data_IF_409396298071
#
_entry.id   IF_409396298071
#
_cell.length_a   1.000
_cell.length_b   1.000
_cell.length_c   1.000
_cell.angle_alpha   90.00
_cell.angle_beta   90.00
_cell.angle_gamma   90.00
#
_symmetry.space_group_name_H-M   'P 1'
#
loop_
_entity.id
_entity.type
_entity.pdbx_description
1 polymer ?
#
# COMPACT_ATOMS: atom_id res chain seq x y z
N UNK A 1 14.48 -14.99 -40.49
CA UNK A 1 15.21 -15.64 -39.62
C UNK A 1 15.65 -14.62 -38.05
N UNK A 2 15.79 -13.43 -38.34
CA UNK A 2 16.03 -12.33 -37.31
C UNK A 2 15.35 -11.94 -36.78
N UNK A 3 13.74 -11.51 -37.38
CA UNK A 3 12.65 -11.38 -36.54
C UNK A 3 12.34 -12.40 -35.30
N UNK A 4 11.96 -13.55 -35.66
CA UNK A 4 12.26 -14.88 -34.48
C UNK A 4 13.35 -14.42 -33.04
N UNK A 5 14.60 -13.96 -33.14
CA UNK A 5 15.54 -13.78 -32.23
C UNK A 5 14.82 -12.52 -32.07
N UNK A 6 14.37 -11.06 -32.47
CA UNK A 6 14.30 -10.41 -32.04
C UNK A 6 12.87 -9.71 -31.37
N UNK A 7 11.95 -10.45 -31.76
CA UNK A 7 11.07 -11.13 -30.49
C UNK A 7 10.92 -11.98 -29.46
N UNK A 8 12.29 -13.00 -29.37
CA UNK A 8 12.52 -13.40 -27.98
C UNK A 8 13.42 -12.49 -27.44
N UNK A 9 14.15 -11.58 -27.49
CA UNK A 9 15.02 -10.68 -26.85
C UNK A 9 14.02 -10.19 -25.90
N UNK A 10 13.29 -9.15 -26.96
CA UNK A 10 12.07 -8.08 -26.45
C UNK A 10 11.55 -9.20 -25.07
N UNK A 11 10.90 -10.36 -25.26
CA UNK A 11 10.05 -10.76 -24.47
C UNK A 11 10.86 -10.93 -23.22
N UNK A 12 12.29 -11.50 -23.28
CA UNK A 12 12.96 -11.39 -22.43
C UNK A 12 13.44 -10.45 -21.08
N UNK A 13 13.73 -9.08 -22.12
CA UNK A 13 14.20 -7.99 -21.67
C UNK A 13 12.89 -7.34 -21.10
N UNK A 14 11.60 -7.49 -21.77
CA UNK A 14 9.99 -6.99 -20.74
C UNK A 14 9.93 -8.05 -19.33
N UNK A 15 9.60 -9.64 -19.13
CA UNK A 15 9.82 -10.36 -18.23
C UNK A 15 11.19 -9.87 -17.47
N UNK A 16 12.15 -9.90 -17.16
CA UNK A 16 13.00 -8.62 -16.81
C UNK A 16 13.00 -7.70 -15.92
N UNK A 17 12.03 -6.61 -16.79
CA UNK A 17 11.56 -5.41 -16.22
C UNK A 17 10.78 -5.66 -15.50
N UNK A 18 9.58 -6.80 -15.75
CA UNK A 18 8.56 -6.60 -15.10
C UNK A 18 8.88 -7.40 -13.34
N UNK A 19 10.29 -8.21 -13.65
CA UNK A 19 10.24 -8.92 -12.28
C UNK A 19 11.09 -7.81 -11.97
N UNK A 20 11.74 -7.21 -12.24
CA UNK A 20 12.74 -5.68 -11.06
C UNK A 20 11.77 -5.27 -10.41
N UNK A 21 10.70 -4.49 -11.56
CA UNK A 21 9.42 -3.87 -10.76
C UNK A 21 9.04 -4.47 -9.70
N UNK A 22 8.25 -5.50 -10.10
CA UNK A 22 8.07 -5.82 -9.01
C UNK A 22 9.07 -6.37 -7.53
N UNK A 23 10.44 -6.97 -7.68
CA UNK A 23 11.12 -6.70 -6.71
C UNK A 23 11.09 -5.62 -5.64
N UNK A 24 11.11 -4.22 -6.96
CA UNK A 24 11.54 -2.80 -6.15
C UNK A 24 10.09 -2.97 -5.47
N UNK A 25 9.08 -3.03 -5.45
CA UNK A 25 7.39 -2.95 -5.25
C UNK A 25 7.00 -3.22 -3.64
N UNK A 26 8.06 -4.96 -3.62
CA UNK A 26 8.44 -5.85 -2.36
C UNK A 26 9.19 -5.15 -1.34
N UNK A 27 10.37 -4.71 -1.98
CA UNK A 27 11.53 -4.17 -1.50
C UNK A 27 11.02 -2.77 -0.58
N UNK A 28 10.31 -2.40 -0.94
CA UNK A 28 9.65 -0.76 -0.86
C UNK A 28 9.27 -0.69 0.30
N UNK A 29 7.66 -1.93 0.18
CA UNK A 29 6.92 -1.92 1.14
C UNK A 29 7.51 -3.04 2.28
N UNK A 30 8.55 -3.85 2.45
CA UNK A 30 8.77 -4.36 3.26
C UNK A 30 10.19 -3.46 4.46
N UNK A 31 10.28 -2.31 3.33
CA UNK A 31 11.83 -1.61 4.23
C UNK A 31 10.63 0.10 4.68
N UNK A 32 9.31 -0.13 4.30
CA UNK A 32 8.51 0.89 4.97
C UNK A 32 8.31 0.62 6.56
N UNK A 33 9.03 2.05 7.03
CA UNK A 33 9.01 2.29 8.29
C UNK A 33 7.79 2.85 8.70
N UNK A 34 7.22 2.48 10.17
CA UNK A 34 5.95 2.98 10.51
C UNK A 34 6.42 4.55 11.28
N UNK A 35 5.99 5.29 10.84
CA UNK A 35 6.67 6.88 11.25
C UNK A 35 5.26 7.08 12.62
N UNK A 36 5.76 7.56 13.57
CA UNK A 36 4.66 8.67 14.89
C UNK A 36 4.62 9.70 14.30
N UNK A 37 3.42 10.29 14.15
CA UNK A 37 3.32 11.65 14.35
C UNK A 37 2.46 12.12 15.15
N UNK A 38 2.48 13.16 16.13
CA UNK A 38 2.17 13.82 16.90
C UNK A 38 1.96 15.36 16.66
N UNK A 39 -0.15 15.54 17.10
CA UNK A 39 -0.15 16.77 16.44
C UNK A 39 -1.50 17.08 17.27
N UNK A 40 -1.53 18.30 16.89
CA UNK A 40 -2.96 19.30 17.17
C UNK A 40 -4.21 18.56 15.59
N UNK A 41 -5.18 18.41 15.87
CA UNK A 41 -6.34 18.34 14.49
C UNK A 41 -6.62 19.69 14.46
N UNK A 42 -6.03 19.97 13.55
CA UNK A 42 -6.72 21.39 12.25
C UNK A 42 -7.81 21.46 11.85
N UNK A 43 -7.97 20.26 11.07
CA UNK A 43 -9.09 19.69 10.35
C UNK A 43 -9.33 18.26 10.23
N UNK A 44 -10.56 17.62 10.45
CA UNK A 44 -10.80 16.05 10.20
C UNK A 44 -12.38 16.09 9.26
N UNK A 45 -12.04 15.07 8.51
CA UNK A 45 -13.64 15.19 7.49
C UNK A 45 -13.48 13.33 7.26
N UNK A 46 -14.81 12.97 7.37
CA UNK A 46 -15.15 11.60 7.25
C UNK A 46 -16.88 11.57 6.58
N UNK A 47 -16.27 10.84 5.19
CA UNK A 47 -17.02 10.87 4.23
C UNK A 47 -17.61 9.19 3.47
N UNK A 48 -18.69 8.34 3.68
CA UNK A 48 -19.26 7.59 3.36
C UNK A 48 -18.46 7.69 1.75
N UNK A 49 -17.97 6.51 1.08
CA UNK A 49 -18.24 5.95 -0.36
C UNK A 49 -18.90 6.17 -1.34
N UNK A 50 -19.42 6.52 -2.14
CA UNK A 50 -20.31 6.78 -3.17
C UNK A 50 -20.32 5.53 -3.85
N UNK A 51 -19.11 4.99 -3.92
CA UNK A 51 -19.25 3.61 -5.02
C UNK A 51 -19.33 2.78 -3.96
N UNK A 52 -18.70 2.29 -3.01
CA UNK A 52 -18.35 1.37 -2.48
C UNK A 52 -19.47 1.25 -0.90
N UNK A 53 -20.07 0.48 -1.14
CA UNK A 53 -20.80 0.68 0.63
C UNK A 53 -20.17 -0.52 1.54
N UNK A 54 -20.32 0.41 2.98
CA UNK A 54 -19.58 0.48 4.29
C UNK A 54 -18.24 0.70 4.52
N UNK A 55 -17.47 1.12 3.16
CA UNK A 55 -16.20 2.25 3.06
C UNK A 55 -16.65 3.41 3.33
N UNK A 56 -15.30 4.21 4.19
CA UNK A 56 -15.38 5.81 4.67
C UNK A 56 -13.92 6.11 4.12
N UNK A 57 -14.28 7.36 3.51
CA UNK A 57 -12.77 8.14 3.51
C UNK A 57 -12.71 9.31 4.71
N UNK A 58 -11.57 9.11 5.20
CA UNK A 58 -10.71 10.06 5.92
C UNK A 58 -9.93 10.95 5.79
N UNK A 59 -10.00 11.86 6.30
CA UNK A 59 -9.05 12.93 5.82
C UNK A 59 -8.83 14.07 7.18
N UNK A 60 -7.56 13.80 8.05
CA UNK A 60 -7.16 14.52 8.91
C UNK A 60 -5.78 15.32 8.55
N UNK A 61 -5.71 16.83 8.63
CA UNK A 61 -4.77 17.95 8.87
C UNK A 61 -4.18 18.13 10.44
N UNK A 62 -2.94 17.69 10.76
CA UNK A 62 -2.34 18.37 11.76
C UNK A 62 -2.03 19.72 11.71
N UNK A 63 -1.48 20.32 13.31
CA UNK A 63 -0.78 21.89 13.43
C UNK A 63 0.25 21.79 12.74
N UNK A 64 1.08 21.13 12.41
CA UNK A 64 2.46 20.60 11.68
C UNK A 64 1.92 20.67 10.42
N UNK A 65 1.13 20.84 9.57
CA UNK A 65 0.76 21.04 8.05
C UNK A 65 0.86 19.64 7.10
N UNK A 66 0.87 18.53 7.96
CA UNK A 66 0.87 17.48 7.86
C UNK A 66 -0.55 16.57 7.58
N UNK A 67 -0.54 15.93 6.10
CA UNK A 67 -2.41 15.61 5.46
C UNK A 67 -1.96 14.05 5.65
N UNK A 68 -3.51 13.15 6.69
CA UNK A 68 -3.49 12.12 6.42
C UNK A 68 -4.95 11.78 5.94
N UNK A 69 -4.23 11.16 4.73
CA UNK A 69 -6.19 10.34 4.19
C UNK A 69 -5.82 9.19 4.15
N UNK A 70 -7.23 8.30 4.82
CA UNK A 70 -7.61 6.66 4.36
C UNK A 70 -8.79 6.49 3.74
N UNK A 71 -9.08 5.28 3.58
CA UNK A 71 -10.72 4.88 2.87
C UNK A 71 -10.54 3.52 3.81
N UNK A 72 -11.24 3.56 4.92
CA UNK A 72 -11.92 2.58 5.66
C UNK A 72 -13.33 1.81 5.75
N UNK A 73 -13.00 0.41 5.94
CA UNK A 73 -14.52 -0.01 6.59
C UNK A 73 -14.69 0.33 7.51
N UNK A 74 -15.11 1.08 8.34
CA UNK A 74 -14.95 1.87 9.49
C UNK A 74 -16.35 3.13 9.75
N UNK A 75 -17.33 3.01 9.92
CA UNK A 75 -18.06 4.05 10.49
C UNK A 75 -17.33 5.24 10.73
N UNK A 76 -18.05 6.44 10.52
CA UNK A 76 -17.41 7.76 10.90
C UNK A 76 -17.86 7.97 11.86
N UNK A 77 -19.07 7.39 12.61
CA UNK A 77 -19.34 7.82 14.25
C UNK A 77 -18.17 7.25 14.74
N UNK A 78 -16.73 6.04 14.53
CA UNK A 78 -15.61 6.10 15.28
C UNK A 78 -14.98 7.45 15.50
N UNK A 79 -14.78 8.70 14.24
CA UNK A 79 -14.14 9.58 15.33
C UNK A 79 -14.71 10.86 15.13
N UNK A 80 -16.25 10.23 15.51
CA UNK A 80 -17.05 11.11 16.76
C UNK A 80 -16.69 12.05 17.62
N UNK A 81 -15.72 11.42 18.31
CA UNK A 81 -15.62 11.85 20.06
C UNK A 81 -13.97 12.74 19.51
N UNK A 82 -13.52 12.91 18.46
CA UNK A 82 -12.31 13.92 18.20
C UNK A 82 -12.64 15.29 17.55
N UNK A 83 -12.47 16.39 18.49
CA UNK A 83 -12.43 17.57 17.84
C UNK A 83 -11.34 18.11 17.28
N UNK A 84 -11.68 19.81 16.79
CA UNK A 84 -10.77 20.66 16.45
C UNK A 84 -10.12 20.98 17.36
N UNK A 85 -8.36 20.76 17.64
CA UNK A 85 -7.54 20.90 19.01
C UNK A 85 -7.04 19.99 19.25
N UNK A 86 -7.78 18.61 19.50
CA UNK A 86 -7.34 17.49 20.41
C UNK A 86 -5.83 17.05 19.93
N UNK A 87 -5.45 16.78 20.90
CA UNK A 87 -4.13 15.92 20.18
C UNK A 87 -4.36 14.53 19.86
N UNK A 88 -3.59 14.14 19.06
CA UNK A 88 -3.99 12.53 18.63
C UNK A 88 -2.24 12.31 18.04
N UNK A 89 -1.78 11.22 18.08
CA UNK A 89 -0.61 10.33 17.82
C UNK A 89 -1.39 9.45 16.01
N UNK A 90 -0.62 9.72 15.41
CA UNK A 90 -0.84 9.49 13.99
C UNK A 90 -0.16 8.12 13.60
N UNK A 91 -0.11 7.21 13.41
CA UNK A 91 1.05 5.27 13.39
C UNK A 91 0.30 6.00 11.99
N UNK A 92 1.63 6.10 11.13
CA UNK A 92 1.65 6.28 9.74
C UNK A 92 2.73 5.15 9.10
N UNK A 93 2.70 4.62 7.93
CA UNK A 93 3.43 4.19 7.19
C UNK A 93 3.35 4.85 5.65
N UNK A 94 4.66 5.80 5.56
CA UNK A 94 4.47 6.21 4.94
C UNK A 94 3.11 7.67 4.49
N UNK A 95 2.86 7.47 3.62
CA UNK A 95 1.53 8.68 3.66
C UNK A 95 0.24 8.29 3.62
N UNK A 96 0.05 7.29 4.13
CA UNK A 96 -0.88 6.52 4.53
C UNK A 96 -1.18 6.67 6.04
N UNK A 97 -2.36 6.89 6.75
CA UNK A 97 -1.88 6.66 8.49
C UNK A 97 -2.44 5.03 8.72
N UNK A 98 -2.32 4.41 9.64
CA UNK A 98 -2.49 2.95 9.98
C UNK A 98 -3.23 2.94 11.16
N UNK A 99 -2.91 4.36 12.24
CA UNK A 99 -3.57 4.21 13.42
C UNK A 99 -3.46 5.87 13.74
N UNK A 100 -4.80 5.99 14.65
CA UNK A 100 -5.00 7.50 15.41
C UNK A 100 -5.10 7.29 16.65
N UNK A 101 -4.42 7.40 17.00
CA UNK A 101 -4.68 7.24 19.23
C UNK A 101 -5.25 8.45 19.51
N UNK A 102 -6.19 8.66 20.46
CA UNK A 102 -6.80 10.02 21.19
C UNK A 102 -7.02 9.60 22.43
N UNK A 103 -6.92 10.24 23.64
CA UNK A 103 -6.86 10.19 25.13
C UNK A 103 -6.69 8.37 24.93
N UNK A 104 -5.20 7.96 24.72
CA UNK A 104 -4.98 6.86 24.63
C UNK A 104 -5.73 5.44 24.53
N UNK A 105 -6.99 5.90 23.91
CA UNK A 105 -7.79 5.07 23.03
C UNK A 105 -7.69 4.98 21.39
N UNK A 106 -7.20 3.23 21.09
CA UNK A 106 -6.98 3.46 19.82
C UNK A 106 -8.33 3.17 18.69
N UNK A 107 -8.46 4.20 18.24
CA UNK A 107 -9.99 4.61 17.08
C UNK A 107 -10.08 3.49 16.35
N UNK A 108 -8.94 3.28 15.82
CA UNK A 108 -8.73 2.25 14.46
C UNK A 108 -8.30 1.01 14.76
N UNK A 109 -9.22 0.16 14.50
CA UNK A 109 -8.33 -1.50 15.13
C UNK A 109 -7.04 -1.62 13.97
N UNK A 110 -6.44 -2.10 14.57
CA UNK A 110 -4.71 -1.96 13.14
C UNK A 110 -4.89 -3.69 12.95
N UNK A 111 -5.74 -4.25 13.54
CA UNK A 111 -5.70 -5.74 12.78
C UNK A 111 -6.44 -5.56 11.64
N UNK A 112 -7.19 -5.27 11.38
CA UNK A 112 -8.31 -4.98 9.91
C UNK A 112 -7.70 -3.90 9.10
N UNK A 113 -6.12 -3.49 9.14
CA UNK A 113 -5.77 -3.04 8.40
C UNK A 113 -4.73 -3.79 8.08
N UNK A 114 -4.55 -4.40 9.21
CA UNK A 114 -2.83 -5.29 8.95
C UNK A 114 -3.33 -6.41 7.62
N UNK A 115 -4.51 -6.83 8.17
CA UNK A 115 -5.38 -8.04 7.35
C UNK A 115 -5.29 -7.49 5.48
N UNK A 116 -5.96 -6.32 5.24
CA UNK A 116 -5.66 -6.26 3.78
C UNK A 116 -4.75 -5.87 3.47
N UNK A 117 -3.59 -5.56 3.88
CA UNK A 117 -2.19 -5.29 3.33
C UNK A 117 -1.42 -6.49 3.39
N UNK A 118 -1.92 -6.96 4.04
CA UNK A 118 -1.06 -8.59 4.40
C UNK A 118 -1.71 -9.48 3.06
N UNK A 119 -3.07 -8.94 2.68
CA UNK A 119 -3.69 -9.72 0.95
C UNK A 119 -2.48 -9.41 0.13
N UNK A 120 -2.56 -8.03 -0.48
CA UNK A 120 -2.31 -7.20 -1.56
C UNK A 120 -0.72 -7.64 -1.44
N UNK A 121 0.00 -7.81 -0.39
CA UNK A 121 1.64 -7.77 -0.47
C UNK A 121 1.36 -8.98 -1.10
N UNK A 122 1.23 -10.38 -0.66
CA UNK A 122 0.78 -12.04 -0.88
C UNK A 122 1.04 -11.49 -2.62
N UNK A 123 -0.11 -11.34 -2.87
CA UNK A 123 -0.31 -10.70 -4.33
C UNK A 123 0.51 -10.49 -5.23
N UNK A 124 1.16 -9.49 -5.01
CA UNK A 124 2.71 -8.92 -5.30
C UNK A 124 4.01 -10.16 -5.20
N UNK A 125 4.28 -10.71 -4.48
CA UNK A 125 5.02 -12.11 -4.15
C UNK A 125 4.85 -13.27 -5.09
N UNK A 126 4.02 -13.50 -4.89
CA UNK A 126 3.26 -14.63 -6.05
C UNK A 126 2.90 -13.87 -7.46
N UNK A 127 3.16 -12.76 -8.00
CA UNK A 127 2.99 -12.20 -9.13
C UNK A 127 4.88 -12.56 -9.51
N UNK A 128 5.74 -12.00 -8.60
CA UNK A 128 6.72 -11.63 -8.00
C UNK A 128 7.58 -13.14 -8.69
N UNK A 129 7.01 -14.43 -7.95
CA UNK A 129 7.25 -15.70 -8.03
C UNK A 129 7.38 -16.58 -9.55
N UNK A 130 5.67 -16.06 -10.06
CA UNK A 130 5.61 -16.25 -11.07
C UNK A 130 6.20 -15.70 -12.14
N UNK A 131 6.62 -14.47 -12.74
CA UNK A 131 7.33 -13.30 -12.91
C UNK A 131 8.99 -14.20 -13.74
N UNK A 132 9.50 -14.47 -12.12
CA UNK A 132 11.05 -15.19 -11.99
C UNK A 132 10.71 -16.45 -12.73
N UNK A 133 9.83 -17.23 -12.56
CA UNK A 133 9.33 -18.04 -13.26
C UNK A 133 9.35 -18.64 -14.54
N UNK A 134 8.61 -17.44 -15.62
CA UNK A 134 8.39 -17.24 -16.42
C UNK A 134 9.97 -16.82 -17.40
N UNK A 135 10.68 -15.61 -16.33
CA UNK A 135 12.07 -15.38 -16.64
C UNK A 135 13.21 -16.55 -17.26
N UNK A 136 12.67 -17.49 -16.21
CA UNK A 136 13.74 -18.84 -16.53
C UNK A 136 13.26 -19.71 -16.89
N UNK A 137 12.30 -19.47 -17.60
CA UNK A 137 11.79 -20.65 -18.35
C UNK A 137 12.09 -20.42 -19.33
N UNK A 138 11.95 -19.08 -20.08
CA UNK A 138 12.57 -18.30 -21.43
C UNK A 138 14.04 -18.38 -21.72
N UNK A 139 14.88 -18.30 -20.52
CA UNK A 139 15.92 -18.39 -20.65
C UNK A 139 17.16 -19.73 -20.68
N UNK A 140 15.84 -20.76 -20.27
CA UNK A 140 16.16 -22.47 -20.41
C UNK A 140 15.86 -22.64 -21.98
N UNK A 141 15.11 -22.34 -22.53
CA UNK A 141 14.63 -22.53 -23.56
C UNK A 141 15.71 -21.82 -24.55
N UNK A 142 15.37 -20.79 -24.85
CA UNK A 142 16.97 -19.80 -24.97
C UNK A 142 17.65 -20.31 -25.85
N UNK A 143 18.63 -20.71 -24.33
CA UNK A 143 19.36 -21.69 -23.74
C UNK A 143 19.52 -23.34 -25.26
N UNK A 144 18.30 -23.74 -24.44
CA UNK A 144 18.57 -25.03 -25.65
C UNK A 144 18.23 -24.80 -27.04
N UNK A 145 17.75 -23.74 -27.73
CA UNK A 145 17.51 -23.54 -28.97
C UNK A 145 18.74 -23.00 -29.84
N UNK A 146 20.12 -22.48 -29.16
CA UNK A 146 21.23 -22.30 -29.11
C UNK A 146 22.30 -23.91 -29.48
#
# INVERSE_FOLDING_TARGET
MKIKNLKSTFNIAFSLFVMLAMGFIIVKNLLASHDFVEGYVEKIDCHADVKREGIYSYHILTSNNESFRNRLDIPCDSISQIKIGDHIEVESQGHIFVQVTHEEVDIFDRNLLNIKRSGVNIIFVLLFILATGDLIYRLYFSKKKK
#
